data_IF_994412790189
#
_entry.id   IF_994412790189
#
_cell.length_a   1.000
_cell.length_b   1.000
_cell.length_c   1.000
_cell.angle_alpha   90.00
_cell.angle_beta   90.00
_cell.angle_gamma   90.00
#
_symmetry.space_group_name_H-M   'P 1'
#
loop_
_entity.id
_entity.type
_entity.pdbx_description
1 polymer ?
#
# COMPACT_ATOMS: atom_id res chain seq x y z
N UNK A 1 20.90 13.87 1.65
CA UNK A 1 20.88 13.07 2.67
C UNK A 1 20.66 11.66 2.32
N UNK A 2 21.46 10.73 1.80
CA UNK A 2 20.77 9.41 1.86
C UNK A 2 20.41 8.64 3.10
N UNK A 3 18.86 8.68 3.49
CA UNK A 3 18.79 7.75 4.62
C UNK A 3 18.78 6.45 3.79
N UNK A 4 19.60 5.56 4.71
CA UNK A 4 19.55 4.12 4.36
C UNK A 4 18.11 3.33 4.88
N UNK A 5 17.03 4.05 4.24
CA UNK A 5 16.03 3.37 4.05
C UNK A 5 15.87 1.78 4.46
N UNK A 6 15.66 0.61 5.10
CA UNK A 6 15.47 -0.38 4.99
C UNK A 6 14.47 -0.66 3.92
N UNK A 7 14.34 -0.25 2.48
CA UNK A 7 12.76 -0.65 0.99
C UNK A 7 13.31 -1.63 0.67
N UNK A 8 12.01 -2.53 0.24
CA UNK A 8 12.11 -3.58 -0.26
C UNK A 8 10.58 -3.41 -1.53
N UNK A 9 11.12 -4.19 -2.37
CA UNK A 9 10.19 -4.57 -3.45
C UNK A 9 10.20 -6.04 -4.09
N UNK A 10 8.79 -5.91 -4.67
CA UNK A 10 8.41 -6.96 -5.22
C UNK A 10 8.16 -6.83 -6.47
N UNK A 11 8.13 -7.33 -8.04
CA UNK A 11 7.51 -6.54 -8.97
C UNK A 11 6.47 -7.58 -9.20
N UNK A 12 5.93 -6.73 -10.42
CA UNK A 12 4.39 -7.90 -10.98
C UNK A 12 4.70 -9.05 -11.60
N UNK A 13 6.17 -8.97 -12.22
CA UNK A 13 6.76 -10.25 -12.87
C UNK A 13 7.19 -11.65 -11.92
N UNK A 14 7.40 -11.24 -10.80
CA UNK A 14 8.50 -11.88 -10.15
C UNK A 14 8.47 -11.66 -8.13
N UNK A 15 8.12 -12.80 -8.03
CA UNK A 15 7.21 -13.13 -6.39
C UNK A 15 8.35 -12.46 -5.39
N UNK A 16 9.40 -12.55 -5.53
CA UNK A 16 10.84 -12.43 -5.41
C UNK A 16 10.85 -11.04 -4.38
N UNK A 17 10.85 -10.85 -3.23
CA UNK A 17 11.29 -9.55 -2.25
C UNK A 17 12.76 -9.33 -2.59
N UNK A 18 13.02 -8.13 -2.94
CA UNK A 18 14.40 -7.67 -2.88
C UNK A 18 14.20 -6.35 -2.31
N UNK A 19 16.02 -5.96 -1.71
CA UNK A 19 16.51 -5.24 -1.48
C UNK A 19 16.77 -3.59 -2.09
N UNK A 20 16.01 -2.33 -1.99
CA UNK A 20 15.90 -1.54 -3.03
C UNK A 20 16.71 -0.50 -2.22
N UNK A 21 16.85 0.52 -2.92
CA UNK A 21 16.77 2.13 -2.59
C UNK A 21 15.77 3.12 -3.39
N UNK A 22 15.54 3.89 -2.43
CA UNK A 22 14.43 4.89 -3.04
C UNK A 22 15.26 6.52 -3.56
N UNK A 23 15.39 6.92 -4.93
CA UNK A 23 15.84 8.22 -5.07
C UNK A 23 14.99 8.95 -5.40
N UNK A 24 14.33 10.11 -5.09
CA UNK A 24 13.51 10.92 -4.89
C UNK A 24 14.03 11.98 -5.52
N UNK A 25 12.78 12.22 -6.98
CA UNK A 25 12.91 13.24 -7.99
C UNK A 25 11.59 14.03 -7.64
N UNK A 26 11.53 15.33 -7.59
CA UNK A 26 10.27 15.83 -7.26
C UNK A 26 9.11 15.21 -6.79
N UNK A 27 8.32 14.92 -7.44
CA UNK A 27 7.18 14.03 -7.40
C UNK A 27 6.99 12.91 -7.33
N UNK A 28 8.02 12.22 -8.01
CA UNK A 28 8.44 10.83 -8.28
C UNK A 28 9.65 10.08 -7.57
N UNK A 29 9.65 8.72 -7.94
CA UNK A 29 10.43 8.33 -7.27
C UNK A 29 11.07 7.13 -8.37
N UNK A 30 12.62 7.01 -8.13
CA UNK A 30 12.93 5.46 -9.26
C UNK A 30 13.79 4.86 -7.89
N UNK A 31 13.64 3.52 -8.44
CA UNK A 31 14.16 2.10 -7.57
C UNK A 31 15.51 2.27 -8.05
N UNK A 32 16.76 1.71 -6.99
CA UNK A 32 18.16 2.06 -7.61
C UNK A 32 17.75 0.10 -6.83
N UNK A 33 18.39 -0.82 -7.62
CA UNK A 33 19.07 -1.88 -7.18
C UNK A 33 20.18 -2.43 -7.86
N UNK A 34 20.96 -2.33 -6.64
CA UNK A 34 23.15 -1.98 -6.98
C UNK A 34 23.22 -1.49 -8.27
N UNK A 35 23.29 -2.04 -9.83
CA UNK A 35 23.78 -1.28 -10.30
C UNK A 35 22.45 -0.86 -11.59
N UNK A 36 21.66 -1.15 -11.53
CA UNK A 36 20.18 -1.14 -12.31
C UNK A 36 19.06 -0.20 -11.34
N UNK A 37 19.15 0.94 -12.71
CA UNK A 37 18.32 2.37 -11.81
C UNK A 37 16.39 1.80 -12.61
N UNK A 38 15.44 1.41 -12.04
CA UNK A 38 14.13 1.49 -12.73
C UNK A 38 13.81 2.51 -13.52
N UNK A 39 13.04 2.66 -14.14
CA UNK A 39 12.06 3.68 -14.45
C UNK A 39 11.10 4.62 -13.34
N UNK A 40 10.86 5.82 -13.29
CA UNK A 40 10.41 6.83 -12.51
C UNK A 40 9.10 5.87 -12.52
N UNK A 41 8.55 6.15 -11.25
CA UNK A 41 7.00 5.61 -10.53
C UNK A 41 6.74 7.25 -10.03
N UNK A 42 5.17 7.30 -9.92
CA UNK A 42 4.78 8.51 -9.08
C UNK A 42 3.99 8.04 -7.74
N UNK A 43 4.59 9.21 -7.04
CA UNK A 43 3.70 8.89 -5.76
C UNK A 43 2.62 8.17 -5.71
N UNK A 44 1.45 9.53 -6.21
CA UNK A 44 0.39 9.83 -6.47
C UNK A 44 -0.46 8.09 -7.01
N UNK A 45 0.62 7.84 -7.37
CA UNK A 45 -0.23 6.00 -8.31
C UNK A 45 0.02 5.07 -7.18
N UNK A 46 0.86 5.40 -5.83
CA UNK A 46 1.18 4.56 -4.52
C UNK A 46 -0.76 4.51 -4.06
N UNK A 47 -0.52 2.87 -3.68
CA UNK A 47 -1.92 2.89 -2.28
C UNK A 47 -1.41 2.23 -1.42
N UNK A 48 -1.59 2.57 -0.32
CA UNK A 48 -1.07 1.96 0.66
C UNK A 48 -2.27 0.72 0.87
N UNK A 49 -1.16 -0.22 1.49
CA UNK A 49 -2.29 -1.87 1.42
C UNK A 49 -2.31 -2.33 3.14
N UNK A 50 -1.61 -1.43 3.58
CA UNK A 50 -1.24 -1.87 4.83
C UNK A 50 0.03 -2.08 5.67
N UNK A 51 0.22 -3.04 7.22
CA UNK A 51 1.66 -3.25 7.37
C UNK A 51 1.77 -5.18 7.09
N UNK A 52 2.62 -5.20 6.98
CA UNK A 52 3.14 -6.69 6.80
C UNK A 52 3.82 -6.63 7.33
N UNK A 53 4.58 -7.52 8.55
CA UNK A 53 5.02 -7.44 10.10
C UNK A 53 5.60 -6.09 10.40
N UNK A 54 6.85 -5.64 10.11
CA UNK A 54 7.87 -4.37 10.55
C UNK A 54 7.30 -3.54 9.37
N UNK A 55 6.87 -3.54 7.90
CA UNK A 55 7.34 -2.91 7.11
C UNK A 55 5.56 -2.61 6.99
N UNK A 56 5.61 -0.99 6.16
CA UNK A 56 4.99 -0.33 5.72
C UNK A 56 4.38 -0.88 4.09
N UNK A 57 3.43 -1.30 3.78
CA UNK A 57 3.42 -1.85 2.41
C UNK A 57 2.80 -0.73 1.53
N UNK A 58 2.96 -0.47 0.05
CA UNK A 58 2.08 0.23 -0.66
C UNK A 58 2.39 -0.58 -1.99
N UNK A 59 1.36 -0.46 -2.66
CA UNK A 59 0.99 -0.77 -4.12
C UNK A 59 0.77 -0.17 -5.21
N UNK A 60 0.78 -0.41 -6.51
CA UNK A 60 0.52 0.85 -7.19
C UNK A 60 -0.81 0.68 -8.03
N UNK A 61 -1.32 1.63 -8.05
CA UNK A 61 -2.88 1.95 -8.61
C UNK A 61 -2.80 2.71 -10.07
N UNK A 62 -2.33 1.72 -10.98
CA UNK A 62 -2.03 2.46 -12.08
C UNK A 62 -3.08 2.85 -13.25
N UNK A 63 -4.31 2.69 -13.07
CA UNK A 63 -5.89 2.93 -13.50
C UNK A 63 -6.11 1.66 -14.88
N UNK A 64 -4.94 1.20 -14.87
CA UNK A 64 -5.33 0.57 -16.39
C UNK A 64 -5.31 -1.30 -16.17
N UNK A 65 -3.90 -1.39 -15.15
CA UNK A 65 -4.42 -2.96 -14.31
C UNK A 65 -4.21 -3.01 -13.36
N UNK A 66 -4.72 -3.39 -12.40
CA UNK A 66 -4.27 -3.79 -11.15
C UNK A 66 -3.04 -4.61 -10.64
N UNK A 67 -2.06 -4.16 -10.53
CA UNK A 67 -1.03 -5.24 -9.96
C UNK A 67 -0.69 -5.12 -9.17
N UNK A 68 -1.55 -6.64 -8.37
CA UNK A 68 -1.53 -6.85 -7.13
C UNK A 68 -0.07 -7.60 -6.86
N UNK A 69 0.62 -7.96 -7.49
CA UNK A 69 1.78 -8.94 -6.88
C UNK A 69 2.92 -7.75 -6.88
N UNK A 70 2.76 -6.26 -7.27
CA UNK A 70 3.97 -4.91 -7.52
C UNK A 70 3.19 -4.56 -6.12
N UNK A 71 4.62 -4.51 -5.58
CA UNK A 71 4.52 -4.15 -3.59
C UNK A 71 5.71 -3.34 -3.53
N UNK A 72 6.26 -2.46 -2.58
CA UNK A 72 6.80 -2.01 -1.87
C UNK A 72 6.61 -1.32 -0.98
N UNK A 73 7.91 -2.07 -0.17
CA UNK A 73 8.06 -1.77 1.55
C UNK A 73 8.47 -0.90 2.42
N UNK A 74 8.51 -0.46 3.02
CA UNK A 74 9.42 0.46 4.01
C UNK A 74 9.13 -0.40 4.87
N UNK A 75 10.32 -0.69 6.01
CA UNK A 75 10.56 -1.60 7.42
C UNK A 75 11.35 0.03 8.00
N UNK A 76 10.03 -0.49 9.08
CA UNK A 76 10.03 0.50 10.37
C UNK A 76 9.36 1.86 10.26
N UNK A 77 9.75 2.74 10.82
CA UNK A 77 8.84 4.21 10.58
C UNK A 77 9.71 4.47 9.12
N UNK A 78 8.51 5.11 8.76
CA UNK A 78 8.42 6.13 7.52
C UNK A 78 9.37 7.63 7.68
N UNK A 79 10.70 7.69 7.06
CA UNK A 79 11.17 9.33 7.97
C UNK A 79 9.85 10.48 7.23
N UNK A 80 9.62 11.17 7.95
CA UNK A 80 8.69 12.45 8.13
C UNK A 80 9.10 13.02 6.55
N UNK A 81 10.29 13.00 5.86
CA UNK A 81 10.90 13.38 4.30
C UNK A 81 9.56 12.77 3.02
N UNK A 82 9.67 11.62 3.74
CA UNK A 82 8.97 10.72 2.90
C UNK A 82 7.31 10.61 3.33
N UNK A 83 7.18 10.55 4.66
CA UNK A 83 5.37 10.70 5.34
C UNK A 83 4.44 11.70 4.37
N UNK A 84 5.40 12.84 4.10
CA UNK A 84 4.86 14.09 3.30
C UNK A 84 4.38 13.77 2.14
N UNK A 85 5.00 12.83 1.66
CA UNK A 85 4.67 12.35 0.29
C UNK A 85 3.90 11.19 -0.12
N UNK A 86 4.15 10.18 0.85
CA UNK A 86 3.35 9.08 0.64
C UNK A 86 1.96 9.57 0.62
N UNK A 87 1.19 8.54 -0.11
CA UNK A 87 0.11 8.44 0.69
C UNK A 87 -0.30 7.95 1.71
N UNK A 88 -0.93 8.54 2.34
CA UNK A 88 -1.67 8.56 3.84
C UNK A 88 -2.45 7.14 3.86
N UNK A 89 -1.89 6.15 5.14
CA UNK A 89 -2.88 5.38 5.33
C UNK A 89 -4.50 5.72 5.49
N UNK A 90 -4.99 4.89 4.72
CA UNK A 90 -6.72 5.30 4.35
C UNK A 90 -7.14 4.45 5.34
N UNK A 91 -7.82 4.86 6.16
CA UNK A 91 -8.68 4.13 7.62
C UNK A 91 -9.63 3.19 6.45
N UNK A 92 -9.88 2.12 6.82
CA UNK A 92 -10.82 1.20 6.66
C UNK A 92 -12.31 1.91 6.64
N UNK A 93 -12.84 2.13 5.09
CA UNK A 93 -14.28 2.78 5.40
C UNK A 93 -15.36 1.81 5.40
N UNK A 94 -14.95 0.78 6.17
CA UNK A 94 -16.11 -0.39 6.82
C UNK A 94 -16.25 0.44 8.12
N UNK A 95 -17.30 1.61 8.15
CA UNK A 95 -17.62 2.20 8.89
C UNK A 95 -18.55 1.34 9.78
N UNK A 96 -18.84 1.21 11.27
CA UNK A 96 -19.62 0.74 12.07
C UNK A 96 -21.04 0.37 11.52
N UNK A 97 -21.25 1.52 11.09
CA UNK A 97 -23.30 1.39 10.40
C UNK A 97 -22.95 0.38 9.36
N UNK A 98 -21.76 0.00 8.28
CA UNK A 98 -22.77 -1.29 7.21
C UNK A 98 -22.35 -2.33 8.35
N UNK A 99 -21.89 -2.74 9.32
CA UNK A 99 -21.99 -3.98 10.02
C UNK A 99 -23.40 -3.91 10.88
N UNK A 100 -23.92 -2.75 11.31
CA UNK A 100 -25.03 -2.55 11.69
C UNK A 100 -26.12 -2.89 11.45
N UNK A 101 -26.26 -2.08 9.73
CA UNK A 101 -27.21 -2.86 8.56
C UNK A 101 -27.47 -4.00 8.53
N UNK A 102 -26.30 -4.92 8.35
CA UNK A 102 -26.30 -6.35 7.86
C UNK A 102 -27.04 -7.09 9.34
N UNK A 103 -26.01 -6.57 10.39
CA UNK A 103 -26.99 -7.18 11.69
C UNK A 103 -28.56 -7.03 11.35
N UNK A 104 -29.31 -5.79 11.83
CA UNK A 104 -30.57 -5.47 11.48
C UNK A 104 -31.09 -6.23 9.76
N UNK A 105 -30.56 -6.57 9.10
CA UNK A 105 -30.89 -7.14 8.30
C UNK A 105 -30.92 -8.67 8.62
N UNK A 106 -30.10 -9.56 9.27
CA UNK A 106 -30.90 -10.24 9.72
C UNK A 106 -31.40 -10.97 10.83
N UNK A 107 -31.06 -9.81 11.46
CA UNK A 107 -32.82 -10.07 13.02
C UNK A 107 -34.20 -10.21 12.05
N UNK A 108 -34.28 -9.19 10.95
CA UNK A 108 -35.49 -9.34 10.71
C UNK A 108 -35.82 -10.48 9.53
N UNK A 109 -35.06 -10.74 9.03
CA UNK A 109 -35.19 -12.12 8.20
C UNK A 109 -35.45 -13.20 9.09
N UNK A 110 -34.50 -13.26 10.42
CA UNK A 110 -35.11 -14.73 11.30
C UNK A 110 -36.56 -14.55 12.30
N UNK A 111 -37.07 -12.61 12.78
CA UNK A 111 -37.68 -12.85 13.21
C UNK A 111 -38.97 -12.82 12.10
N UNK A 112 -39.50 -12.78 10.70
CA UNK A 112 -40.19 -12.81 9.93
C UNK A 112 -40.33 -14.56 9.49
N UNK A 113 -39.01 -15.00 9.85
CA UNK A 113 -39.13 -16.83 9.57
C UNK A 113 -39.80 -17.41 10.68
N UNK A 114 -39.84 -16.98 12.01
CA UNK A 114 -40.37 -17.55 13.07
C UNK A 114 -41.56 -16.85 13.55
N UNK A 115 -42.11 -16.03 13.05
CA UNK A 115 -43.65 -15.56 12.91
C UNK A 115 -44.53 -15.80 11.74
#
# INVERSE_FOLDING_TARGET
MSVSQHVWFVDSGSALKRRVRIEVIGRSFALYEQQWRSEAYFFDDLVYRGKEGDSHVFGIADGIKDRPKWKLGFKGEIPPELASILPPAKPPLLSNVGMLVIGFLCLAIVYFAVT
#
